data_IF_774070978500
#
_entry.id   IF_774070978500
#
_cell.length_a   1.000
_cell.length_b   1.000
_cell.length_c   1.000
_cell.angle_alpha   90.00
_cell.angle_beta   90.00
_cell.angle_gamma   90.00
#
_symmetry.space_group_name_H-M   'P 1'
#
loop_
_entity.id
_entity.type
_entity.pdbx_description
1 polymer ?
#
# COMPACT_ATOMS: atom_id res chain seq x y z
N UNK A 1 -20.49 14.12 8.26
CA UNK A 1 -20.08 13.16 7.04
C UNK A 1 -21.00 11.96 6.85
N UNK A 2 -20.94 12.10 5.12
CA UNK A 2 -21.87 11.44 4.82
C UNK A 2 -20.89 9.68 4.93
N UNK A 3 -22.15 8.94 4.80
CA UNK A 3 -21.63 7.32 4.86
C UNK A 3 -20.90 7.02 3.47
N UNK A 4 -19.86 6.77 3.32
CA UNK A 4 -19.28 6.72 2.27
C UNK A 4 -19.80 4.84 1.09
N UNK A 5 -20.22 3.99 2.54
CA UNK A 5 -20.39 2.60 2.01
C UNK A 5 -22.00 2.87 1.84
N UNK A 6 -22.87 3.73 2.18
CA UNK A 6 -24.25 3.80 2.28
C UNK A 6 -25.19 3.08 1.06
N UNK A 7 -24.32 2.94 -0.39
CA UNK A 7 -24.87 2.65 -1.72
C UNK A 7 -24.23 1.33 -1.83
N UNK A 8 -23.04 0.82 -1.44
CA UNK A 8 -22.72 -0.30 -1.78
C UNK A 8 -23.34 -1.89 -1.05
N UNK A 9 -23.30 -2.64 -1.84
CA UNK A 9 -24.08 -3.63 -1.56
C UNK A 9 -22.62 -4.95 -0.98
N UNK A 10 -22.53 -5.11 0.52
CA UNK A 10 -21.91 -6.22 0.66
C UNK A 10 -20.05 -5.68 0.20
N UNK A 11 -20.17 -4.47 1.06
CA UNK A 11 -18.56 -3.84 0.37
C UNK A 11 -17.35 -3.98 0.56
N UNK A 12 -16.71 -4.42 -0.07
CA UNK A 12 -14.64 -4.45 0.26
C UNK A 12 -14.48 -3.10 -0.21
N UNK A 13 -13.58 -3.33 0.98
CA UNK A 13 -12.97 -1.58 1.55
C UNK A 13 -11.28 -1.88 1.48
N UNK A 14 -10.64 -1.08 1.32
CA UNK A 14 -9.28 -0.75 1.62
C UNK A 14 -8.79 0.76 1.95
N UNK A 15 -7.92 1.06 2.93
CA UNK A 15 -7.89 2.21 3.29
C UNK A 15 -6.31 2.03 2.98
N UNK A 16 -5.45 3.47 2.21
CA UNK A 16 -4.54 3.57 1.90
C UNK A 16 -4.38 4.96 2.41
N UNK A 17 -3.17 4.76 3.32
CA UNK A 17 -2.69 6.03 3.95
C UNK A 17 -1.47 6.53 2.67
N UNK A 18 -1.90 7.47 2.61
CA UNK A 18 -0.87 8.46 1.55
C UNK A 18 -0.26 9.54 1.71
N UNK A 19 0.96 9.53 0.88
CA UNK A 19 2.13 10.75 1.80
C UNK A 19 3.51 9.89 2.21
N UNK A 20 4.75 10.30 1.42
CA UNK A 20 6.05 9.78 2.01
C UNK A 20 6.17 10.02 3.48
N UNK A 21 5.81 10.74 4.23
CA UNK A 21 5.76 10.86 5.63
C UNK A 21 4.17 10.82 6.35
N UNK A 22 4.02 10.37 7.54
CA UNK A 22 2.78 10.71 7.98
C UNK A 22 2.93 11.26 9.98
N UNK A 23 3.54 12.07 9.78
CA UNK A 23 4.07 13.23 10.88
C UNK A 23 4.25 14.23 10.29
N UNK A 24 3.78 15.42 11.36
CA UNK A 24 4.04 16.99 11.21
C UNK A 24 5.22 17.38 11.18
N UNK A 25 5.94 18.23 10.45
CA UNK A 25 7.36 18.32 10.74
C UNK A 25 7.13 19.60 11.87
N UNK A 26 6.39 20.17 12.76
CA UNK A 26 6.26 20.34 14.34
C UNK A 26 6.13 18.99 15.14
N UNK A 27 5.78 18.11 15.02
CA UNK A 27 5.88 16.59 15.75
C UNK A 27 7.16 16.51 15.88
N UNK A 28 8.15 16.42 14.92
CA UNK A 28 9.36 16.37 14.78
C UNK A 28 10.38 17.46 15.90
N UNK A 29 9.92 18.39 16.07
CA UNK A 29 10.83 19.68 16.29
C UNK A 29 10.12 19.69 18.01
N UNK A 30 8.56 19.45 18.17
CA UNK A 30 8.24 19.12 19.46
C UNK A 30 8.90 18.17 20.69
N UNK A 31 9.54 16.63 19.40
CA UNK A 31 9.99 15.73 20.34
C UNK A 31 11.48 16.21 20.32
N UNK A 32 12.38 16.92 19.49
CA UNK A 32 13.35 17.33 19.93
C UNK A 32 13.84 18.35 21.07
N UNK A 33 12.86 19.29 21.48
CA UNK A 33 12.45 20.04 22.86
C UNK A 33 12.57 19.42 23.74
N UNK A 34 11.16 18.34 23.96
CA UNK A 34 11.17 17.94 25.20
C UNK A 34 10.35 16.12 24.56
N UNK A 35 11.19 15.36 24.39
CA UNK A 35 11.16 13.71 24.08
C UNK A 35 10.32 13.31 25.55
N UNK A 36 9.13 12.97 24.39
CA UNK A 36 7.69 11.92 25.34
C UNK A 36 8.29 10.76 24.66
N UNK A 37 8.59 9.53 26.34
CA UNK A 37 8.98 8.40 25.47
C UNK A 37 7.29 7.69 25.46
N UNK A 38 7.14 6.30 24.39
CA UNK A 38 5.83 5.81 24.78
C UNK A 38 6.17 4.27 24.61
N UNK A 39 5.69 3.82 25.71
CA UNK A 39 5.78 2.44 26.52
C UNK A 39 5.28 1.41 24.79
N UNK A 40 3.70 1.74 24.57
CA UNK A 40 2.89 1.48 23.80
C UNK A 40 3.45 1.22 22.49
N UNK A 41 4.24 2.34 21.67
CA UNK A 41 4.64 2.22 20.74
C UNK A 41 6.00 0.95 20.57
N UNK A 42 6.94 1.71 21.70
CA UNK A 42 7.90 0.26 21.99
C UNK A 42 7.38 -0.95 21.78
N UNK A 43 6.52 -1.57 22.39
CA UNK A 43 6.12 -2.75 22.58
C UNK A 43 5.27 -3.43 21.49
N UNK A 44 4.94 -2.11 20.33
CA UNK A 44 4.24 -2.67 18.74
C UNK A 44 5.71 -2.58 17.53
N UNK A 45 6.41 -1.85 18.35
CA UNK A 45 7.79 -1.90 17.35
C UNK A 45 8.80 -3.32 17.84
N UNK A 46 9.05 -3.71 19.11
CA UNK A 46 9.18 -5.32 18.96
C UNK A 46 8.73 -6.53 18.64
N UNK A 47 7.42 -5.72 18.49
CA UNK A 47 6.54 -6.97 18.21
C UNK A 47 6.65 -7.54 17.14
N UNK A 48 6.88 -6.53 15.90
CA UNK A 48 6.83 -6.78 14.61
C UNK A 48 8.57 -6.96 14.52
N UNK A 49 9.53 -5.99 15.06
CA UNK A 49 10.58 -6.48 15.11
C UNK A 49 11.89 -5.90 16.14
N UNK A 50 12.03 -7.47 16.98
CA UNK A 50 12.72 -7.27 18.39
C UNK A 50 14.47 -6.33 18.30
N UNK A 51 14.80 -6.34 16.91
CA UNK A 51 15.81 -5.77 16.83
C UNK A 51 15.79 -4.12 16.25
N UNK A 52 14.67 -3.95 16.19
CA UNK A 52 14.45 -2.24 15.37
C UNK A 52 14.90 -0.92 16.56
N UNK A 53 14.62 -1.47 17.99
CA UNK A 53 14.56 -0.18 18.63
C UNK A 53 16.12 -0.07 19.05
N UNK A 54 16.63 0.89 19.30
CA UNK A 54 18.38 0.94 20.19
C UNK A 54 18.76 0.77 21.31
N UNK A 55 19.95 0.68 22.26
CA UNK A 55 19.98 -0.42 23.54
C UNK A 55 19.19 1.06 24.41
N UNK A 56 19.41 2.27 24.18
CA UNK A 56 18.54 3.20 24.89
C UNK A 56 17.44 3.44 25.13
N UNK A 57 16.96 2.81 24.01
CA UNK A 57 15.30 2.50 23.69
C UNK A 57 14.49 1.64 24.81
N UNK A 58 15.47 0.13 24.23
CA UNK A 58 15.68 -0.89 24.98
C UNK A 58 15.58 -0.92 26.71
N UNK A 59 16.44 -0.20 27.24
CA UNK A 59 16.71 -0.35 28.38
C UNK A 59 15.62 0.86 28.82
N UNK A 60 14.83 2.13 28.08
CA UNK A 60 14.31 2.84 28.39
C UNK A 60 12.36 2.30 28.46
N UNK A 61 12.32 1.22 27.75
CA UNK A 61 10.90 0.44 27.54
C UNK A 61 10.01 1.60 26.63
N UNK A 62 10.87 2.20 25.39
CA UNK A 62 9.88 3.28 25.22
C UNK A 62 10.68 3.92 24.06
N UNK A 63 9.76 4.25 23.03
CA UNK A 63 10.51 4.87 21.84
C UNK A 63 9.80 6.06 21.67
N UNK A 64 10.36 7.65 21.36
CA UNK A 64 9.67 8.61 20.90
C UNK A 64 8.29 8.55 19.62
N UNK A 65 7.41 9.46 19.76
CA UNK A 65 6.59 8.96 18.41
C UNK A 65 7.01 9.68 17.16
N UNK A 66 7.98 10.79 16.84
CA UNK A 66 8.68 10.27 15.63
C UNK A 66 9.41 9.28 14.80
N UNK A 67 9.93 8.82 15.78
CA UNK A 67 10.82 7.94 15.66
C UNK A 67 10.31 6.32 15.34
N UNK A 68 8.99 6.73 16.08
CA UNK A 68 7.93 5.41 15.77
C UNK A 68 7.73 5.13 14.64
N UNK A 69 7.21 6.40 13.91
CA UNK A 69 6.55 6.72 12.85
C UNK A 69 7.65 7.00 11.70
N UNK A 70 9.01 7.43 11.55
CA UNK A 70 9.85 7.57 10.87
C UNK A 70 10.22 5.30 10.39
N UNK A 71 10.22 4.75 11.30
CA UNK A 71 10.76 3.58 11.20
C UNK A 71 9.35 2.47 10.77
N UNK A 72 7.78 3.35 11.26
CA UNK A 72 6.67 2.62 10.31
C UNK A 72 6.54 2.74 8.82
N UNK A 73 7.43 4.24 8.77
CA UNK A 73 7.58 4.58 7.35
C UNK A 73 8.54 3.25 6.66
N UNK A 74 10.02 2.94 7.00
CA UNK A 74 11.05 2.28 6.50
C UNK A 74 10.40 0.68 6.56
N UNK A 75 9.62 0.44 6.98
CA UNK A 75 9.74 -1.02 7.13
C UNK A 75 8.50 -1.22 6.58
N UNK A 76 7.49 -0.27 5.62
CA UNK A 76 6.71 -0.63 4.86
C UNK A 76 6.45 0.57 3.35
N UNK A 77 5.63 0.38 2.75
CA UNK A 77 5.76 1.44 1.34
C UNK A 77 6.07 2.44 1.35
N UNK A 78 5.82 3.22 2.12
CA UNK A 78 5.08 4.57 2.70
C UNK A 78 6.73 5.26 2.27
N UNK A 79 7.46 5.00 2.58
CA UNK A 79 8.62 6.06 2.02
C UNK A 79 8.99 5.81 0.88
N UNK A 80 9.01 4.79 0.10
CA UNK A 80 9.11 4.15 -1.27
C UNK A 80 8.46 4.44 -2.70
N UNK A 81 7.40 4.34 -2.04
CA UNK A 81 5.65 4.50 -3.02
C UNK A 81 4.86 5.73 -2.45
N UNK A 82 5.14 6.37 -1.17
CA UNK A 82 4.25 7.59 -1.11
C UNK A 82 3.23 7.21 -0.89
N UNK A 83 3.13 6.06 -0.46
CA UNK A 83 1.63 4.87 0.68
C UNK A 83 1.74 4.36 1.24
N UNK A 84 1.18 3.32 2.12
CA UNK A 84 0.81 1.94 2.13
C UNK A 84 -0.84 1.68 2.77
N UNK A 85 -0.73 0.86 2.77
CA UNK A 85 -2.09 -0.53 3.34
C UNK A 85 -2.03 0.00 4.63
N UNK A 86 -3.47 0.08 5.21
CA UNK A 86 -3.68 0.38 6.55
C UNK A 86 -4.50 -0.89 7.00
N UNK A 87 -5.40 -1.27 6.14
CA UNK A 87 -6.19 -2.56 6.48
C UNK A 87 -7.31 -2.38 5.15
N UNK A 88 -7.50 -4.00 5.13
CA UNK A 88 -8.70 -4.25 4.03
C UNK A 88 -9.88 -4.95 4.59
N UNK A 89 -11.02 -4.75 4.23
CA UNK A 89 -11.97 -5.80 4.48
C UNK A 89 -12.71 -6.16 3.17
N UNK A 90 -13.36 -7.51 3.31
CA UNK A 90 -13.87 -8.19 1.82
C UNK A 90 -15.04 -8.12 2.28
N UNK A 91 -15.73 -8.41 1.21
CA UNK A 91 -17.42 -8.52 1.10
C UNK A 91 -17.89 -9.78 1.78
N UNK A 92 -16.98 -10.92 1.82
CA UNK A 92 -17.56 -11.98 2.77
C UNK A 92 -16.90 -11.69 4.28
N UNK A 93 -16.62 -10.49 4.52
CA UNK A 93 -16.91 -9.99 6.38
C UNK A 93 -15.15 -10.40 6.69
N UNK A 94 -14.39 -11.38 5.71
CA UNK A 94 -12.94 -11.20 6.26
C UNK A 94 -12.41 -9.65 6.18
N UNK A 95 -11.25 -9.33 7.20
CA UNK A 95 -10.71 -8.51 7.03
C UNK A 95 -9.30 -8.44 7.46
N UNK A 96 -8.29 -8.22 7.29
CA UNK A 96 -7.04 -8.17 7.39
C UNK A 96 -6.37 -6.55 7.96
N UNK A 97 -5.52 -6.37 8.48
CA UNK A 97 -4.81 -5.29 9.17
C UNK A 97 -3.52 -5.56 9.39
N UNK A 98 -2.79 -6.62 8.13
CA UNK A 98 -1.50 -7.27 8.42
C UNK A 98 -0.43 -6.59 7.61
N UNK A 99 -0.37 -5.62 6.97
CA UNK A 99 0.25 -4.54 6.36
C UNK A 99 1.21 -3.83 6.85
N UNK A 100 2.11 -4.20 7.87
CA UNK A 100 2.75 -3.45 8.73
C UNK A 100 4.29 -3.40 8.21
N UNK A 101 4.68 -4.77 7.06
CA UNK A 101 5.26 -4.90 6.47
C UNK A 101 5.47 -5.17 5.60
N UNK A 102 4.33 -4.94 4.74
CA UNK A 102 4.14 -4.75 2.94
C UNK A 102 4.57 -3.07 2.76
N UNK A 103 5.75 -3.60 1.99
CA UNK A 103 6.80 -2.83 1.34
C UNK A 103 7.09 -3.12 -0.25
N UNK A 104 7.59 -3.92 -0.87
CA UNK A 104 7.96 -4.40 -2.07
C UNK A 104 6.42 -3.62 -2.77
N UNK A 105 6.79 -3.20 -3.98
CA UNK A 105 5.64 -3.12 -4.86
C UNK A 105 5.36 -4.44 -5.33
N UNK A 106 5.38 -5.62 -5.11
CA UNK A 106 5.48 -6.69 -5.67
C UNK A 106 4.50 -7.34 -4.58
N UNK A 107 4.67 -7.37 -3.09
CA UNK A 107 3.80 -7.39 -2.34
C UNK A 107 2.92 -6.82 -2.43
N UNK A 108 2.36 -4.72 -2.58
CA UNK A 108 1.67 -4.18 -2.47
C UNK A 108 0.95 -4.93 -3.64
N UNK A 109 1.38 -5.28 -4.93
CA UNK A 109 0.80 -5.77 -6.64
C UNK A 109 -0.48 -7.13 -5.28
N UNK A 110 0.31 -7.95 -5.14
CA UNK A 110 -0.39 -9.10 -4.97
C UNK A 110 -1.42 -8.86 -3.84
N UNK A 111 -1.38 -7.69 -2.72
CA UNK A 111 -2.53 -7.53 -2.33
C UNK A 111 -3.82 -6.47 -2.49
N UNK A 112 -3.12 -5.67 -3.84
CA UNK A 112 -4.15 -5.24 -4.31
C UNK A 112 -5.08 -6.59 -5.21
N UNK A 113 -4.61 -6.97 -5.82
CA UNK A 113 -4.68 -8.31 -6.57
C UNK A 113 -5.85 -9.02 -5.86
N UNK A 114 -5.62 -9.52 -4.70
CA UNK A 114 -6.20 -10.16 -3.80
C UNK A 114 -7.60 -9.21 -3.29
N UNK A 115 -7.18 -8.11 -3.35
CA UNK A 115 -9.02 -7.39 -2.83
C UNK A 115 -9.39 -7.00 -4.06
N UNK A 116 -8.82 -7.16 -5.19
CA UNK A 116 -10.11 -6.90 -6.48
C UNK A 116 -10.16 -8.44 -7.07
N UNK A 117 -9.88 -9.46 -6.48
CA UNK A 117 -10.24 -10.72 -6.92
C UNK A 117 -11.86 -11.01 -7.07
N UNK A 118 -12.03 -11.82 -8.16
CA UNK A 118 -13.72 -11.42 -8.87
C UNK A 118 -14.35 -10.06 -9.14
N UNK A 119 -13.85 -8.66 -9.44
CA UNK A 119 -14.45 -7.97 -9.42
C UNK A 119 -13.84 -7.00 -10.82
N UNK A 120 -13.50 -7.47 -11.81
CA UNK A 120 -12.76 -6.81 -12.93
C UNK A 120 -13.06 -5.43 -13.30
N UNK A 121 -14.61 -5.27 -13.10
CA UNK A 121 -15.11 -4.02 -13.33
C UNK A 121 -14.42 -2.80 -12.18
N UNK A 122 -14.05 -3.40 -11.06
CA UNK A 122 -12.97 -2.77 -10.12
C UNK A 122 -12.28 -1.56 -10.65
N UNK A 123 -11.10 -2.09 -11.03
CA UNK A 123 -9.66 -2.14 -11.23
C UNK A 123 -9.99 -0.54 -12.32
N UNK A 124 -10.55 -0.79 -13.63
CA UNK A 124 -10.53 0.31 -14.28
C UNK A 124 -11.29 1.38 -13.98
N UNK A 125 -12.40 1.10 -13.15
CA UNK A 125 -12.93 2.46 -12.30
C UNK A 125 -12.13 2.88 -11.27
N UNK A 126 -11.25 2.18 -10.51
CA UNK A 126 -10.17 3.04 -9.39
C UNK A 126 -9.34 3.35 -10.40
N UNK A 127 -8.61 3.12 -11.56
CA UNK A 127 -8.09 3.61 -12.37
C UNK A 127 -8.24 5.05 -12.95
N UNK A 128 -9.32 4.96 -13.04
CA UNK A 128 -10.36 6.68 -13.82
C UNK A 128 -10.46 7.39 -12.66
N UNK A 129 -11.11 6.87 -11.59
CA UNK A 129 -11.61 7.87 -10.43
C UNK A 129 -10.11 8.11 -9.60
N UNK A 130 -9.14 7.74 -9.85
CA UNK A 130 -7.72 8.31 -9.16
C UNK A 130 -7.00 9.13 -10.23
N UNK A 131 -7.21 8.87 -11.69
CA UNK A 131 -6.68 9.60 -12.23
C UNK A 131 -7.51 11.08 -12.60
N UNK A 132 -9.18 11.34 -11.77
CA UNK A 132 -10.07 12.22 -11.66
C UNK A 132 -9.30 12.94 -10.46
N UNK A 133 -9.28 12.13 -9.49
CA UNK A 133 -8.62 12.77 -8.02
C UNK A 133 -7.58 13.78 -8.75
N UNK A 134 -5.89 13.17 -9.19
CA UNK A 134 -5.15 13.48 -9.01
C UNK A 134 -5.65 15.08 -10.10
N UNK A 135 -6.25 14.87 -11.11
CA UNK A 135 -6.27 16.49 -11.94
C UNK A 135 -6.78 17.12 -11.01
N UNK A 136 -8.04 16.83 -9.96
CA UNK A 136 -8.71 17.94 -8.95
C UNK A 136 -8.05 18.20 -8.36
N UNK A 137 -6.77 17.77 -7.26
CA UNK A 137 -6.00 17.88 -6.49
C UNK A 137 -4.96 18.85 -7.31
N UNK A 138 -4.48 18.94 -8.34
CA UNK A 138 -3.70 19.70 -9.14
C UNK A 138 -4.13 21.16 -9.46
N UNK A 139 -5.52 21.15 -9.35
CA UNK A 139 -5.88 22.53 -9.28
C UNK A 139 -6.67 22.93 -7.99
N UNK A 140 -6.67 22.46 -7.08
CA UNK A 140 -7.71 22.63 -5.99
C UNK A 140 -6.57 23.71 -5.27
N UNK A 141 -7.36 24.80 -4.59
CA UNK A 141 -6.63 26.01 -4.14
C UNK A 141 -6.23 25.37 -2.19
N UNK A 142 -6.77 24.93 -1.82
CA UNK A 142 -6.97 24.28 -0.84
C UNK A 142 -5.78 22.91 -0.70
N UNK A 143 -5.82 21.93 -1.56
CA UNK A 143 -4.48 21.21 -1.34
C UNK A 143 -3.33 21.78 -1.84
N UNK A 144 -2.69 22.63 -2.81
CA UNK A 144 -1.70 23.55 -2.98
C UNK A 144 -1.38 24.46 -1.80
N UNK A 145 -2.22 24.42 -0.92
CA UNK A 145 -2.14 25.37 0.57
C UNK A 145 -1.86 24.51 1.68
N UNK A 146 -1.92 23.59 1.87
CA UNK A 146 -1.99 22.89 3.10
C UNK A 146 -0.93 21.46 2.69
N UNK A 147 -0.24 21.54 4.12
CA UNK A 147 0.44 19.97 3.93
C UNK A 147 -0.50 18.63 4.59
N UNK A 148 -0.57 17.95 3.51
CA UNK A 148 -1.59 16.50 3.77
C UNK A 148 -1.10 15.65 4.17
N UNK A 149 -1.66 15.82 5.89
CA UNK A 149 -0.79 14.46 6.46
C UNK A 149 -1.52 13.37 7.03
N UNK A 150 -1.38 12.01 7.02
CA UNK A 150 -1.90 11.30 8.08
C UNK A 150 -3.26 10.78 7.22
N UNK A 151 -4.12 11.33 6.26
CA UNK A 151 -5.12 11.26 5.40
C UNK A 151 -5.02 9.83 5.05
N UNK A 152 -5.96 9.72 4.45
CA UNK A 152 -6.09 8.04 3.61
C UNK A 152 -7.10 8.15 2.04
N UNK A 153 -6.71 7.45 1.03
CA UNK A 153 -7.75 7.43 0.10
C UNK A 153 -8.33 5.86 0.50
N UNK A 154 -10.03 6.25 0.28
CA UNK A 154 -10.41 4.92 0.95
C UNK A 154 -11.05 4.41 -0.24
N UNK A 155 -10.52 3.16 -0.41
CA UNK A 155 -10.82 2.35 -2.01
C UNK A 155 -12.49 1.29 -1.61
N UNK A 156 -13.85 2.12 -2.04
CA UNK A 156 -14.94 0.86 -1.92
C UNK A 156 -15.50 0.52 -3.67
N UNK A 157 -15.45 -0.93 -3.14
CA UNK A 157 -16.24 -1.67 -4.65
C UNK A 157 -17.06 -2.77 -3.98
N UNK A 158 -18.20 -2.91 -5.14
CA UNK A 158 -19.31 -4.35 -4.64
C UNK A 158 -19.22 -4.95 -6.21
N UNK A 159 -19.86 -5.68 -6.45
CA UNK A 159 -20.27 -6.29 -7.11
C UNK A 159 -20.07 -5.42 -9.05
N UNK A 160 -21.68 -4.21 -8.38
CA UNK A 160 -21.74 -2.93 -9.31
C UNK A 160 -20.89 -2.14 -9.76
N UNK A 161 -20.32 -1.03 -8.59
CA UNK A 161 -19.20 -0.19 -8.47
C UNK A 161 -17.94 -0.51 -7.51
N UNK A 162 -17.19 0.61 -8.09
CA UNK A 162 -16.07 1.04 -7.18
C UNK A 162 -16.15 2.27 -7.65
N UNK A 163 -15.61 3.52 -6.46
CA UNK A 163 -14.79 4.67 -5.90
C UNK A 163 -13.90 4.65 -4.98
N UNK A 164 -13.27 5.47 -5.11
CA UNK A 164 -12.54 6.30 -4.12
C UNK A 164 -12.58 7.46 -3.52
N UNK A 165 -11.91 7.97 -2.07
CA UNK A 165 -12.41 9.22 -1.62
C UNK A 165 -11.11 9.47 -0.91
N UNK A 166 -11.05 10.94 -0.46
CA UNK A 166 -10.43 11.21 0.49
C UNK A 166 -10.97 11.22 2.00
N UNK A 167 -10.21 11.03 3.03
CA UNK A 167 -10.86 10.73 3.83
C UNK A 167 -9.41 11.15 5.64
N UNK A 168 -10.43 11.42 6.36
CA UNK A 168 -9.31 12.01 7.79
C UNK A 168 -8.14 12.74 7.49
N UNK A 169 -8.63 14.36 7.27
CA UNK A 169 -7.71 15.35 6.66
C UNK A 169 -7.55 16.09 8.51
N UNK A 170 -7.97 15.23 9.90
CA UNK A 170 -7.40 15.73 10.75
C UNK A 170 -6.05 15.96 11.78
N UNK A 171 -5.10 15.77 10.39
CA UNK A 171 -3.71 16.68 10.41
C UNK A 171 -3.49 17.33 9.04
N UNK A 172 -4.27 17.60 8.42
CA UNK A 172 -4.03 18.46 7.41
C UNK A 172 -4.17 19.71 7.48
N UNK A 173 -3.22 20.41 7.09
CA UNK A 173 -2.86 22.10 7.90
C UNK A 173 -2.40 23.03 7.20
N UNK A 174 -2.72 24.07 7.24
CA UNK A 174 -2.21 24.99 6.30
C UNK A 174 -0.89 25.27 6.11
N UNK A 175 -0.31 25.54 4.93
CA UNK A 175 1.02 26.15 4.98
C UNK A 175 1.32 27.45 5.55
N UNK A 176 3.03 27.68 6.07
CA UNK A 176 3.14 29.07 6.14
C UNK A 176 2.68 29.90 4.54
N UNK A 177 2.69 31.33 4.48
CA UNK A 177 2.25 32.20 3.63
C UNK A 177 3.77 32.22 2.57
N UNK A 178 4.87 31.93 2.62
CA UNK A 178 6.19 32.06 1.94
C UNK A 178 6.24 30.51 1.58
N UNK A 179 5.28 29.46 1.83
CA UNK A 179 5.76 27.81 1.55
C UNK A 179 4.83 27.75 0.63
N UNK A 180 5.27 27.31 -0.30
CA UNK A 180 4.82 26.68 -1.82
C UNK A 180 5.41 25.29 -1.78
N UNK A 181 4.08 23.78 -2.15
CA UNK A 181 4.85 22.44 -2.32
C UNK A 181 4.05 22.15 -3.35
N UNK A 182 4.85 21.66 -3.95
CA UNK A 182 4.03 20.62 -5.46
C UNK A 182 3.89 19.14 -5.00
N UNK A 183 3.82 18.97 -3.83
CA UNK A 183 3.49 17.33 -3.89
C UNK A 183 4.21 15.96 -4.02
N UNK A 184 5.13 16.38 -4.88
CA UNK A 184 5.77 15.46 -6.10
C UNK A 184 7.19 15.96 -5.50
N UNK A 185 7.89 16.91 -4.78
CA UNK A 185 9.39 17.04 -4.88
C UNK A 185 9.44 15.84 -3.47
N UNK A 186 10.99 15.49 -3.25
CA UNK A 186 11.47 14.72 -2.00
C UNK A 186 11.44 15.64 -0.75
N UNK A 187 10.63 15.18 0.08
CA UNK A 187 10.37 15.75 1.63
C UNK A 187 11.63 16.39 2.09
N UNK A 188 12.09 17.07 2.98
CA UNK A 188 13.55 17.23 3.54
C UNK A 188 12.36 19.02 4.78
N UNK A 189 13.16 18.33 6.02
CA UNK A 189 12.92 18.99 6.92
C UNK A 189 12.97 20.68 6.80
N UNK A 190 11.82 21.15 6.48
CA UNK A 190 11.83 23.11 6.30
C UNK A 190 10.82 22.94 5.13
N UNK A 191 10.72 21.97 3.67
CA UNK A 191 10.44 22.08 2.52
C UNK A 191 8.66 22.03 2.66
N UNK A 192 8.35 21.33 4.06
CA UNK A 192 6.70 20.80 4.18
C UNK A 192 6.50 20.01 2.57
N UNK A 193 7.15 19.48 2.22
CA UNK A 193 6.53 18.39 1.39
C UNK A 193 6.20 17.08 1.81
N UNK A 194 5.12 16.47 1.30
CA UNK A 194 4.16 15.75 1.96
C UNK A 194 4.52 14.28 0.98
N UNK A 195 4.85 14.56 -0.30
CA UNK A 195 4.70 13.16 -1.17
C UNK A 195 3.30 12.88 -1.93
N UNK A 196 1.91 13.48 -1.70
CA UNK A 196 1.15 12.87 -1.65
C UNK A 196 0.70 12.69 -3.23
N UNK A 197 1.28 13.50 -3.86
CA UNK A 197 1.42 13.08 -5.68
C UNK A 197 1.87 11.74 -5.83
N UNK A 198 3.27 11.72 -5.45
CA UNK A 198 4.02 10.53 -5.50
C UNK A 198 3.19 9.16 -5.61
N UNK A 199 2.27 9.50 -4.07
CA UNK A 199 1.47 8.10 -3.67
C UNK A 199 0.50 7.84 -4.74
N UNK A 200 -0.01 9.05 -4.98
CA UNK A 200 -1.55 8.92 -6.19
C UNK A 200 -0.69 8.43 -7.15
N UNK A 201 0.36 8.80 -7.80
CA UNK A 201 0.89 8.52 -9.49
C UNK A 201 1.34 6.77 -9.15
N UNK A 202 1.58 6.47 -7.95
CA UNK A 202 2.10 5.38 -7.90
C UNK A 202 0.96 4.17 -7.81
N UNK A 203 0.04 4.84 -7.00
CA UNK A 203 -0.71 4.08 -7.00
C UNK A 203 -2.03 3.71 -8.16
N UNK A 204 -1.65 4.71 -9.22
CA UNK A 204 -2.30 4.52 -10.80
C UNK A 204 -1.50 3.90 -11.55
N UNK A 205 -0.32 3.58 -11.39
CA UNK A 205 0.97 2.89 -11.89
C UNK A 205 0.49 1.20 -11.59
N UNK A 206 0.47 1.42 -10.49
CA UNK A 206 -0.08 -0.39 -9.96
C UNK A 206 -1.13 -0.68 -10.22
N UNK A 207 -2.20 0.06 -10.29
CA UNK A 207 -3.51 -0.66 -10.90
C UNK A 207 -3.85 -0.92 -12.48
N UNK A 208 -3.02 0.19 -13.09
CA UNK A 208 -2.71 0.20 -14.61
C UNK A 208 -2.06 -1.20 -15.17
N UNK A 209 -1.25 -1.64 -14.35
CA UNK A 209 0.01 -2.76 -14.41
C UNK A 209 -0.85 -4.07 -14.22
N UNK A 210 -1.97 -3.89 -13.01
CA UNK A 210 -3.04 -5.60 -13.11
C UNK A 210 -4.16 -5.33 -13.80
N UNK A 211 -4.22 -4.47 -14.31
CA UNK A 211 -5.42 -3.95 -15.78
C UNK A 211 -4.62 -4.76 -16.59
N UNK A 212 -3.65 -4.96 -17.24
CA UNK A 212 -2.45 -4.81 -18.73
C UNK A 212 -2.59 -6.59 -18.00
N UNK A 213 -2.39 -6.93 -16.65
CA UNK A 213 -2.17 -7.84 -16.38
C UNK A 213 -3.40 -8.83 -16.70
N UNK A 214 -4.56 -8.94 -16.54
CA UNK A 214 -5.87 -9.19 -16.30
C UNK A 214 -6.32 -9.36 -18.06
N UNK A 215 -6.33 -8.42 -19.10
CA UNK A 215 -6.57 -8.58 -20.21
C UNK A 215 -5.92 -9.44 -20.96
N UNK A 216 -4.49 -9.68 -20.57
CA UNK A 216 -3.70 -10.91 -20.79
C UNK A 216 -3.58 -12.04 -20.55
N UNK A 217 -4.37 -12.56 -19.46
CA UNK A 217 -4.67 -14.03 -19.51
C UNK A 217 -6.09 -14.02 -19.93
N UNK A 218 -7.09 -12.96 -19.64
CA UNK A 218 -8.13 -13.67 -20.51
C UNK A 218 -8.05 -13.95 -22.01
N UNK A 219 -7.26 -13.29 -23.06
CA UNK A 219 -6.77 -13.37 -24.55
C UNK A 219 -6.12 -15.01 -24.21
N UNK A 220 -4.91 -15.20 -23.45
CA UNK A 220 -4.50 -16.45 -23.31
C UNK A 220 -5.58 -17.72 -23.18
N UNK A 221 -6.75 -17.27 -22.33
CA UNK A 221 -7.61 -18.33 -21.70
C UNK A 221 -8.66 -18.79 -22.85
N UNK A 222 -9.23 -17.37 -23.96
CA UNK A 222 -10.16 -17.70 -25.54
C UNK A 222 -8.89 -18.00 -25.93
N UNK A 223 -7.60 -18.54 -25.85
CA UNK A 223 -7.14 -19.10 -27.18
C UNK A 223 -6.78 -20.80 -26.91
N UNK A 224 -7.45 -21.38 -25.93
CA UNK A 224 -7.77 -23.02 -25.91
C UNK A 224 -8.89 -23.86 -26.54
N UNK A 225 -8.81 -24.72 -27.67
CA UNK A 225 -10.00 -24.95 -27.77
C UNK A 225 -10.55 -26.00 -26.24
N UNK A 226 -12.10 -25.62 -26.12
CA UNK A 226 -12.68 -26.93 -25.08
C UNK A 226 -12.99 -27.53 -26.18
N UNK A 227 -12.28 -29.31 -25.98
CA UNK A 227 -12.84 -30.67 -26.17
C UNK A 227 -13.76 -31.24 -25.54
N UNK A 228 -14.85 -31.37 -26.37
CA UNK A 228 -15.88 -31.48 -26.08
C UNK A 228 -15.73 -32.67 -25.53
N UNK A 229 -16.32 -33.51 -24.29
CA UNK A 229 -15.79 -34.90 -23.87
C UNK A 229 -17.81 -35.32 -24.46
N UNK A 230 -17.79 -35.93 -25.48
CA UNK A 230 -19.18 -36.97 -25.32
C UNK A 230 -19.61 -38.21 -24.68
N UNK A 231 -20.65 -37.86 -24.21
CA UNK A 231 -21.31 -39.14 -23.47
C UNK A 231 -21.60 -40.36 -24.12
N UNK A 232 -20.59 -41.34 -23.90
CA UNK A 232 -21.66 -42.62 -24.33
C UNK A 232 -21.50 -43.89 -23.15
N UNK A 233 -23.36 -43.53 -22.98
CA UNK A 233 -23.73 -44.90 -22.50
C UNK A 233 -23.21 -46.48 -22.78
N UNK A 234 -23.21 -47.63 -21.69
CA UNK A 234 -23.17 -48.72 -21.69
C UNK A 234 -23.43 -49.09 -20.30
N UNK A 235 -24.96 -49.70 -20.26
CA UNK A 235 -25.14 -50.93 -19.22
C UNK A 235 -24.65 -52.04 -19.16
N UNK A 236 -24.04 -53.11 -18.47
CA UNK A 236 -25.01 -53.88 -18.38
C UNK A 236 -24.00 -54.67 -16.91
N UNK A 237 -24.04 -55.28 -15.76
CA UNK A 237 -24.39 -56.60 -14.76
C UNK A 237 -23.27 -56.66 -14.17
N UNK A 238 -23.57 -57.27 -13.15
CA UNK A 238 -23.49 -58.92 -11.89
C UNK A 238 -22.05 -58.13 -11.16
N UNK A 239 -21.41 -58.86 -10.18
CA UNK A 239 -22.34 -58.82 -9.13
C UNK A 239 -21.58 -59.65 -7.62
N UNK A 240 -21.69 -59.95 -6.73
CA UNK A 240 -21.35 -60.90 -5.34
C UNK A 240 -20.43 -60.12 -4.90
N UNK A 241 -20.41 -59.64 -3.70
CA UNK A 241 -20.14 -59.66 -2.31
C UNK A 241 -18.43 -60.26 -2.19
N UNK A 242 -17.74 -59.56 -1.02
CA UNK A 242 -17.23 -59.72 0.10
C UNK A 242 -16.38 -58.70 1.11
N UNK A 243 -16.69 -58.29 2.12
CA UNK A 243 -15.66 -57.92 3.33
C UNK A 243 -14.81 -59.31 3.76
N UNK A 244 -13.74 -59.00 4.56
CA UNK A 244 -14.05 -57.93 5.99
C UNK A 244 -12.44 -57.23 5.78
N UNK A 245 -12.58 -55.94 6.73
CA UNK A 245 -11.91 -55.31 8.03
C UNK A 245 -10.67 -55.65 8.79
N UNK A 246 -10.12 -54.98 8.85
CA UNK A 246 -9.12 -54.88 9.38
C UNK A 246 -7.74 -53.70 10.00
N UNK A 247 -7.87 -52.30 10.52
CA UNK A 247 -7.62 -51.78 11.73
C UNK A 247 -6.14 -52.07 11.91
N UNK A 248 -5.86 -50.69 12.85
CA UNK A 248 -4.82 -50.05 13.16
C UNK A 248 -3.05 -49.94 12.73
N UNK A 249 -2.24 -49.53 12.54
CA UNK A 249 -1.66 -48.97 14.04
C UNK A 249 -0.36 -47.87 13.65
N UNK A 250 -0.49 -46.35 14.46
CA UNK A 250 0.64 -45.86 14.44
C UNK A 250 1.90 -46.39 14.75
N UNK A 251 3.13 -45.38 14.67
CA UNK A 251 4.21 -45.63 16.19
C UNK A 251 4.81 -44.39 16.04
N UNK A 252 4.73 -43.22 16.62
CA UNK A 252 6.03 -42.82 17.15
C UNK A 252 7.39 -43.53 17.17
N UNK A 253 8.46 -42.42 17.26
CA UNK A 253 9.49 -42.58 18.24
C UNK A 253 10.35 -40.81 18.04
N UNK A 254 11.21 -41.05 19.28
CA UNK A 254 11.99 -39.72 19.28
C UNK A 254 13.49 -39.82 19.17
N UNK A 255 14.27 -38.86 19.48
CA UNK A 255 15.88 -39.27 19.92
C UNK A 255 16.60 -38.27 18.55
N UNK A 256 17.50 -37.73 18.50
CA UNK A 256 18.48 -36.73 20.21
C UNK A 256 19.21 -36.16 19.80
N UNK A 257 19.27 -34.86 20.15
CA UNK A 257 20.83 -33.99 20.41
C UNK A 257 22.23 -34.44 19.34
N UNK A 258 22.55 -33.09 19.12
CA UNK A 258 23.75 -32.77 19.15
C UNK A 258 24.81 -31.87 18.63
N UNK A 259 25.15 -30.73 18.96
CA UNK A 259 25.91 -29.61 19.13
C UNK A 259 26.81 -29.64 17.93
N UNK A 260 27.13 -28.70 17.30
CA UNK A 260 28.69 -27.84 17.24
C UNK A 260 28.81 -25.86 16.98
N UNK A 261 29.69 -25.89 17.43
CA UNK A 261 29.72 -24.71 17.23
C UNK A 261 30.72 -23.47 15.99
N UNK A 262 30.50 -22.23 16.33
CA UNK A 262 31.65 -21.49 15.37
C UNK A 262 31.38 -20.11 15.82
N UNK A 263 32.06 -19.56 16.42
CA UNK A 263 32.53 -18.29 17.00
C UNK A 263 33.07 -17.74 15.42
N UNK A 264 32.66 -16.29 14.95
CA UNK A 264 33.36 -15.50 14.09
C UNK A 264 32.71 -14.09 14.59
N UNK A 265 34.16 -13.14 14.97
CA UNK A 265 33.89 -11.63 15.30
C UNK A 265 34.27 -11.29 13.83
N UNK A 266 33.79 -10.23 13.92
CA UNK A 266 33.81 -9.00 12.59
C UNK A 266 33.01 -7.53 12.79
N UNK A 267 33.31 -6.63 14.31
CA UNK A 267 33.73 -5.58 13.37
C UNK A 267 33.00 -4.62 12.38
N UNK A 268 32.82 -3.11 12.76
CA UNK A 268 31.75 -2.11 12.13
C UNK A 268 32.19 -1.87 10.52
N UNK A 269 31.52 -1.20 9.81
CA UNK A 269 31.70 -0.13 9.46
C UNK A 269 30.29 -0.12 8.50
N UNK A 270 30.02 1.36 8.57
CA UNK A 270 28.74 2.58 7.99
C UNK A 270 29.36 2.29 6.55
N UNK A 271 28.20 1.86 5.36
CA UNK A 271 28.58 2.58 3.95
C UNK A 271 27.65 3.61 4.36
N UNK A 272 28.20 4.89 3.92
CA UNK A 272 27.84 5.94 3.06
C UNK A 272 27.81 6.24 1.71
N UNK A 273 26.64 5.85 0.96
CA UNK A 273 26.23 6.01 -0.30
C UNK A 273 26.50 7.55 -0.69
N UNK A 274 27.08 8.05 -1.56
CA UNK A 274 27.15 9.21 -2.28
C UNK A 274 26.79 9.28 -3.47
N UNK A 275 25.51 9.83 -4.22
CA UNK A 275 24.94 9.85 -5.01
C UNK A 275 26.64 10.76 -6.88
N UNK A 276 26.54 9.89 -7.32
CA UNK A 276 27.34 9.85 -8.51
C UNK A 276 27.07 11.41 -9.75
N UNK A 277 27.72 12.43 -9.39
CA UNK A 277 27.24 13.68 -10.58
C UNK A 277 27.34 13.02 -11.84
N UNK A 278 26.43 13.36 -12.88
CA UNK A 278 25.93 12.89 -14.00
C UNK A 278 25.82 14.64 -14.66
N UNK A 279 26.46 14.92 -15.64
CA UNK A 279 27.03 16.00 -16.47
C UNK A 279 25.46 15.82 -17.39
N UNK A 280 25.18 16.52 -18.03
CA UNK A 280 24.45 16.64 -19.02
C UNK A 280 24.39 18.18 -19.68
N UNK A 281 24.69 18.88 -20.61
CA UNK A 281 24.85 20.20 -21.17
C UNK A 281 23.26 20.62 -21.55
N UNK A 282 23.26 22.07 -21.56
CA UNK A 282 21.92 22.98 -22.32
C UNK A 282 21.95 22.65 -23.91
N UNK A 283 20.60 23.29 -23.86
CA UNK A 283 20.20 23.45 -25.22
C UNK A 283 19.16 23.28 -25.63
N UNK A 284 17.43 23.42 -25.75
CA UNK A 284 17.53 24.67 -26.62
C UNK A 284 15.81 24.94 -26.08
N UNK A 285 15.07 26.02 -26.32
CA UNK A 285 14.57 26.63 -26.52
C UNK A 285 13.24 26.13 -27.34
N UNK A 286 12.17 26.85 -27.07
CA UNK A 286 10.97 26.17 -28.46
C UNK A 286 9.69 24.89 -28.87
N UNK A 287 8.78 25.09 -27.59
CA UNK A 287 7.34 24.56 -28.49
C UNK A 287 6.51 24.87 -27.71
N UNK A 288 6.03 26.04 -26.81
CA UNK A 288 4.96 26.51 -27.71
C UNK A 288 3.69 26.17 -27.58
N UNK A 289 2.37 26.94 -26.86
CA UNK A 289 1.40 27.01 -26.33
C UNK A 289 -0.02 26.10 -27.10
N UNK A 290 -0.79 25.08 -26.63
CA UNK A 290 -1.98 24.79 -26.40
C UNK A 290 -2.72 24.54 -24.88
N UNK A 291 -2.33 24.61 -23.94
CA UNK A 291 -2.89 24.18 -22.93
C UNK A 291 -4.00 24.97 -21.88
N UNK A 292 -3.87 26.32 -22.93
CA UNK A 292 -4.96 27.40 -22.45
C UNK A 292 -6.97 27.18 -22.81
N UNK A 293 -7.15 26.23 -23.44
CA UNK A 293 -8.19 26.01 -24.14
C UNK A 293 -8.80 24.80 -23.75
N UNK A 294 -9.34 24.09 -22.64
CA UNK A 294 -9.80 22.77 -22.55
C UNK A 294 -10.76 23.41 -21.05
N UNK A 295 -10.16 23.88 -20.06
CA UNK A 295 -10.76 24.39 -18.88
C UNK A 295 -12.18 25.24 -18.60
N UNK A 296 -13.03 25.34 -19.89
CA UNK A 296 -14.02 25.85 -20.14
C UNK A 296 -15.54 25.44 -20.58
N UNK A 297 -15.70 24.26 -20.64
CA UNK A 297 -17.05 23.66 -21.15
C UNK A 297 -16.95 22.52 -19.92
N UNK A 298 -17.90 22.63 -18.69
CA UNK A 298 -18.72 21.98 -17.97
C UNK A 298 -18.99 22.31 -17.13
N UNK A 299 -19.16 22.92 -16.66
CA UNK A 299 -20.25 23.66 -15.14
C UNK A 299 -21.82 24.33 -16.09
N UNK A 300 -23.10 23.93 -16.96
CA UNK A 300 -24.23 23.79 -17.05
C UNK A 300 -25.49 22.88 -17.55
N UNK A 301 -25.38 21.96 -16.39
CA UNK A 301 -27.03 21.39 -15.96
C UNK A 301 -27.06 21.11 -14.88
#
# INVERSE_FOLDING_TARGET
LQDLLSDFNQPCVMDCKIGVRTYLEEELSKAKEKPKLRKDMYEKMIQIDPLAPNEEENKAKGVTKPRYMVWRETISSTATLGFRIEGIKKGDGSSSKDFKTTKSREQILSAMKDFTDGFPLCIPKYIQRLKAIRATLECSDFFLTHEVIGSSLLFVHDRNQASVWLIDFAKTVGLPDDIKINHESIWSVGNHEDGYLIGINNLIDIFEELNATEESTEEVSNLVPKQESNEVSDKQSNDVLNEPTIEETKPESKEELSEDSKVVENVDTVPTIVPSTVSTTTNDEQLNNNSEKICNLSIES
#
